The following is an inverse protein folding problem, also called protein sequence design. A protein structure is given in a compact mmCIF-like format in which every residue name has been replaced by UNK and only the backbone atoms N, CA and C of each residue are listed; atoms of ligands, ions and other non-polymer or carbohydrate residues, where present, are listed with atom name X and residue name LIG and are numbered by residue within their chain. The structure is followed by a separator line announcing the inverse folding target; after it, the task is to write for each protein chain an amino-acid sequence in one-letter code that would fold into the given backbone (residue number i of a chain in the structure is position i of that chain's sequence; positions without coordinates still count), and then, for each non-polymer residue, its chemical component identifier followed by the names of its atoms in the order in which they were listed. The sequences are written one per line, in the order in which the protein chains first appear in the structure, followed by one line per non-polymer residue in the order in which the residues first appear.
data_IF_181904927748
#
_entry.id   IF_181904927748
#
_cell.length_a   1.000
_cell.length_b   1.000
_cell.length_c   1.000
_cell.angle_alpha   90.00
_cell.angle_beta   90.00
_cell.angle_gamma   90.00
#
_symmetry.space_group_name_H-M   'P 1'
#
loop_
_entity.id
_entity.type
_entity.pdbx_description
1 polymer ?
#
# COMPACT_ATOMS: atom_id res chain seq x y z
N UNK A 1 5.46 63.33 37.18
CA UNK A 1 6.06 61.75 37.60
C UNK A 1 5.90 60.88 36.81
N UNK A 2 7.45 61.08 35.98
CA UNK A 2 8.02 59.71 35.33
C UNK A 2 8.10 58.91 36.46
N UNK A 3 7.72 57.56 36.19
CA UNK A 3 8.63 56.53 35.25
C UNK A 3 8.06 55.00 35.31
N UNK A 4 7.88 54.97 34.15
CA UNK A 4 8.42 53.39 33.83
C UNK A 4 9.97 52.79 34.11
N UNK A 5 10.09 51.88 34.60
CA UNK A 5 11.57 50.57 34.25
C UNK A 5 11.15 49.60 35.12
N UNK A 6 11.55 48.42 34.53
CA UNK A 6 12.10 47.54 35.32
C UNK A 6 13.41 47.03 34.86
N UNK A 7 14.05 47.48 35.22
CA UNK A 7 15.87 46.94 34.39
C UNK A 7 16.29 45.58 34.57
N UNK A 8 17.08 44.91 33.40
CA UNK A 8 18.12 44.75 33.47
C UNK A 8 18.38 43.34 34.68
N UNK A 9 18.52 41.71 33.85
CA UNK A 9 19.74 40.87 33.60
C UNK A 9 21.14 41.34 34.15
N UNK A 10 22.06 40.34 34.36
CA UNK A 10 21.76 38.79 34.46
C UNK A 10 23.11 38.16 35.42
N UNK A 11 23.66 37.13 35.67
CA UNK A 11 25.05 37.06 35.38
C UNK A 11 24.99 35.35 34.41
N UNK A 12 26.15 35.38 33.97
CA UNK A 12 26.35 34.86 32.66
C UNK A 12 27.81 34.07 33.40
N UNK A 13 28.47 32.78 33.20
CA UNK A 13 29.47 32.52 33.56
C UNK A 13 29.88 31.64 35.26
N UNK A 14 31.06 30.75 35.00
CA UNK A 14 31.53 29.49 33.89
C UNK A 14 31.22 28.63 35.34
N UNK A 15 31.38 27.13 34.29
CA UNK A 15 31.97 25.80 35.14
C UNK A 15 31.21 25.03 34.55
N UNK A 16 32.17 23.85 32.91
CA UNK A 16 32.95 23.17 32.16
C UNK A 16 32.08 21.84 33.30
N UNK A 17 31.65 20.88 32.86
CA UNK A 17 31.64 19.50 32.68
C UNK A 17 30.76 18.79 32.19
N UNK A 18 31.50 18.20 30.77
CA UNK A 18 30.90 16.97 30.28
C UNK A 18 29.38 16.53 30.60
N UNK A 19 28.85 16.30 29.55
CA UNK A 19 27.55 15.58 29.87
C UNK A 19 26.64 15.64 27.91
N UNK A 20 26.47 14.18 27.64
CA UNK A 20 26.35 13.82 26.20
C UNK A 20 24.58 14.25 25.93
N UNK A 21 24.66 15.12 25.09
CA UNK A 21 23.18 15.31 24.47
C UNK A 21 22.43 14.38 23.74
N UNK A 22 22.17 13.54 24.01
CA UNK A 22 20.96 13.05 23.79
C UNK A 22 19.56 13.35 23.66
N UNK A 23 18.99 14.01 22.83
CA UNK A 23 17.33 14.14 23.03
C UNK A 23 16.94 12.79 22.80
N UNK A 24 16.01 12.44 23.44
CA UNK A 24 15.23 11.52 23.65
C UNK A 24 14.07 12.27 22.61
N UNK A 25 13.88 12.04 21.07
CA UNK A 25 12.41 12.72 20.73
C UNK A 25 11.49 11.46 20.91
N UNK A 26 10.41 11.90 21.39
CA UNK A 26 9.27 11.40 21.83
C UNK A 26 8.89 10.32 20.82
N UNK A 27 8.74 9.10 20.67
CA UNK A 27 8.68 8.12 19.52
C UNK A 27 7.44 8.61 19.26
N UNK A 28 6.34 9.21 19.34
CA UNK A 28 4.37 9.44 19.30
C UNK A 28 5.10 10.63 18.26
N UNK A 29 5.66 11.37 18.53
CA UNK A 29 5.78 12.64 17.47
C UNK A 29 6.40 12.33 15.65
N UNK A 30 6.91 11.79 16.09
CA UNK A 30 8.05 11.39 15.23
C UNK A 30 7.43 9.87 13.93
N UNK A 31 5.90 8.92 14.53
CA UNK A 31 5.20 8.43 13.82
C UNK A 31 3.87 9.16 13.15
N UNK A 32 3.61 10.05 14.03
CA UNK A 32 2.43 11.47 13.54
C UNK A 32 2.87 12.27 12.40
N UNK A 33 3.80 12.79 12.51
CA UNK A 33 4.90 13.64 11.57
C UNK A 33 5.08 12.56 10.24
N UNK A 34 5.61 11.67 10.22
CA UNK A 34 5.74 10.40 9.14
C UNK A 34 4.25 10.44 8.44
N UNK A 35 2.91 9.96 8.88
CA UNK A 35 1.85 9.62 8.46
C UNK A 35 1.52 11.29 8.02
N UNK A 36 1.41 11.75 8.50
CA UNK A 36 1.10 13.70 8.09
C UNK A 36 1.78 14.04 6.85
N UNK A 37 3.22 13.23 6.54
CA UNK A 37 3.83 13.64 5.50
C UNK A 37 3.18 12.46 4.06
N UNK A 38 2.92 11.26 4.78
CA UNK A 38 2.77 10.11 3.96
C UNK A 38 0.77 10.25 3.25
N UNK A 39 0.14 11.09 3.95
CA UNK A 39 -1.12 12.15 3.82
C UNK A 39 -1.05 12.47 2.76
N UNK A 40 -0.16 13.71 2.60
CA UNK A 40 -0.47 14.33 2.02
C UNK A 40 0.72 13.95 0.54
N UNK A 41 1.42 12.93 0.62
CA UNK A 41 2.16 12.80 -0.31
C UNK A 41 1.48 11.32 -1.78
N UNK A 42 0.34 10.67 -0.91
CA UNK A 42 -0.98 9.90 -1.15
C UNK A 42 -2.53 10.28 -1.21
N UNK A 43 -2.39 12.06 -1.50
CA UNK A 43 -3.36 12.99 -1.61
C UNK A 43 -4.46 12.17 -2.66
N UNK A 44 -3.79 12.58 -3.66
CA UNK A 44 -4.55 12.07 -4.60
C UNK A 44 -4.96 10.53 -4.99
N UNK A 45 -4.59 9.36 -4.59
CA UNK A 45 -5.05 8.19 -4.50
C UNK A 45 -6.04 7.93 -3.21
N UNK A 46 -6.29 8.73 -2.16
CA UNK A 46 -7.70 8.64 -1.22
C UNK A 46 -8.48 9.79 -1.30
N UNK A 47 -8.09 11.07 -2.17
CA UNK A 47 -9.31 12.39 -2.44
C UNK A 47 -9.42 11.97 -3.49
N UNK A 48 -10.81 11.51 -4.42
CA UNK A 48 -10.92 11.14 -5.63
C UNK A 48 -12.30 11.99 -5.44
N UNK A 49 -12.39 13.73 -5.93
CA UNK A 49 -13.26 14.34 -5.82
C UNK A 49 -14.75 14.37 -6.28
N UNK A 50 -14.08 13.79 -7.40
CA UNK A 50 -15.55 13.21 -8.68
C UNK A 50 -15.99 11.98 -8.31
N UNK A 51 -15.62 11.11 -7.60
CA UNK A 51 -15.92 9.88 -7.65
C UNK A 51 -17.32 9.87 -6.72
N UNK A 52 -18.30 8.97 -7.65
CA UNK A 52 -19.35 8.93 -7.08
C UNK A 52 -19.42 7.89 -5.91
N UNK A 53 -20.86 7.32 -5.10
CA UNK A 53 -20.93 6.97 -4.38
C UNK A 53 -20.82 5.20 -4.36
N UNK A 54 -21.16 4.75 -5.92
CA UNK A 54 -20.92 3.35 -6.30
C UNK A 54 -19.88 3.56 -6.88
N UNK A 55 -18.83 4.05 -7.22
CA UNK A 55 -17.74 3.93 -7.25
C UNK A 55 -16.51 3.75 -6.28
N UNK A 56 -16.72 4.24 -5.22
CA UNK A 56 -16.76 3.92 -3.70
C UNK A 56 -16.68 2.64 -3.33
N UNK A 57 -17.71 2.07 -3.27
CA UNK A 57 -18.26 1.01 -3.34
C UNK A 57 -17.58 0.06 -3.92
N UNK A 58 -17.58 0.37 -5.00
CA UNK A 58 -16.78 -0.39 -5.74
C UNK A 58 -15.68 -1.04 -5.77
N UNK A 59 -15.05 0.35 -6.01
CA UNK A 59 -13.25 0.31 -5.48
C UNK A 59 -12.74 -0.50 -4.06
N UNK A 60 -13.64 0.23 -3.15
CA UNK A 60 -13.50 -0.73 -1.25
C UNK A 60 -13.58 -1.93 -1.74
N UNK A 61 -14.53 -2.37 -1.68
CA UNK A 61 -15.10 -3.62 -1.89
C UNK A 61 -14.12 -5.14 -1.88
N UNK A 62 -13.69 -5.10 -2.29
CA UNK A 62 -12.55 -5.99 -2.43
C UNK A 62 -11.08 -5.34 -1.98
N UNK A 63 -10.80 -4.42 -0.89
CA UNK A 63 -9.66 -3.95 -0.41
C UNK A 63 -9.86 -4.14 1.09
N UNK A 64 -8.88 -4.33 1.68
CA UNK A 64 -8.87 -4.64 3.07
C UNK A 64 -9.33 -3.56 3.98
N UNK A 65 -9.84 -4.12 5.44
CA UNK A 65 -10.47 -2.86 5.92
C UNK A 65 -9.43 -1.79 6.80
N UNK A 66 -10.18 -0.68 6.52
CA UNK A 66 -9.50 0.41 7.01
C UNK A 66 -9.04 1.09 5.44
N UNK A 67 -9.31 0.61 4.24
CA UNK A 67 -9.00 0.95 3.19
C UNK A 67 -10.31 1.89 2.55
N UNK A 68 -9.83 3.52 2.58
CA UNK A 68 -11.21 4.48 2.49
C UNK A 68 -10.82 5.05 1.34
N UNK A 69 -11.93 5.58 1.16
CA UNK A 69 -11.88 7.36 -0.37
C UNK A 69 -12.13 8.24 0.32
N UNK A 70 -12.04 9.26 0.32
CA UNK A 70 -12.79 11.08 0.43
C UNK A 70 -13.35 11.62 -0.98
N UNK A 71 -14.55 11.74 -1.02
CA UNK A 71 -14.92 12.89 -2.10
C UNK A 71 -15.86 13.81 -1.70
N UNK A 72 -16.21 14.34 -2.77
CA UNK A 72 -16.70 15.88 -2.52
C UNK A 72 -18.47 15.25 -2.31
N UNK A 73 -18.80 16.40 -0.71
CA UNK A 73 -20.56 15.55 -1.04
C UNK A 73 -21.04 15.99 -2.33
N UNK A 74 -22.11 15.41 -2.85
CA UNK A 74 -23.26 16.33 -3.74
C UNK A 74 -24.32 16.66 -2.90
N UNK A 75 -24.78 15.52 -1.66
CA UNK A 75 -25.65 16.00 -1.03
C UNK A 75 -25.83 16.62 0.38
N UNK A 76 -24.31 17.18 0.44
CA UNK A 76 -24.38 17.95 1.76
C UNK A 76 -23.54 19.33 1.71
N UNK A 77 -24.20 20.37 0.96
CA UNK A 77 -22.86 21.27 0.55
C UNK A 77 -21.93 21.79 1.17
N UNK A 78 -20.85 21.98 1.18
CA UNK A 78 -19.13 22.28 1.79
C UNK A 78 -19.23 21.40 2.72
N UNK A 79 -19.08 19.91 2.30
CA UNK A 79 -19.19 18.69 3.20
C UNK A 79 -18.68 17.49 1.93
N UNK A 80 -17.01 17.07 2.88
CA UNK A 80 -17.23 15.78 1.93
C UNK A 80 -17.44 14.13 2.68
N UNK A 81 -17.92 13.68 1.68
CA UNK A 81 -17.96 11.98 1.66
C UNK A 81 -16.89 11.11 1.97
N UNK A 82 -16.60 10.47 3.19
CA UNK A 82 -15.67 8.76 3.15
C UNK A 82 -16.42 8.03 2.84
N UNK A 83 -15.97 7.44 2.07
CA UNK A 83 -16.22 5.91 2.62
C UNK A 83 -15.15 4.88 2.68
N UNK A 84 -15.49 3.48 3.71
CA UNK A 84 -14.22 3.27 4.14
C UNK A 84 -14.84 2.13 4.53
N UNK A 85 -14.01 0.72 4.04
CA UNK A 85 -14.01 -1.03 4.62
C UNK A 85 -14.09 -1.42 5.86
N UNK A 86 -15.16 -1.33 6.29
CA UNK A 86 -15.16 -2.28 7.49
C UNK A 86 -14.81 -3.35 7.65
N UNK A 87 -14.40 -3.83 8.60
CA UNK A 87 -13.66 -5.20 9.13
C UNK A 87 -14.99 -6.27 9.26
N UNK A 88 -15.06 -7.74 8.61
CA UNK A 88 -16.21 -8.45 8.73
C UNK A 88 -16.79 -8.67 10.05
N UNK A 89 -18.24 -8.68 10.22
CA UNK A 89 -18.73 -8.72 11.52
C UNK A 89 -18.93 -10.22 11.06
N UNK A 90 -19.39 -10.75 12.14
CA UNK A 90 -19.79 -12.00 12.68
C UNK A 90 -20.66 -12.49 11.76
N UNK A 91 -21.40 -13.39 11.29
CA UNK A 91 -22.17 -14.01 10.33
C UNK A 91 -24.14 -13.62 10.59
N UNK A 92 -24.00 -13.32 12.00
CA UNK A 92 -25.34 -12.99 12.29
C UNK A 92 -25.85 -11.82 12.17
N UNK A 93 -25.10 -10.95 11.30
CA UNK A 93 -25.61 -9.52 11.75
C UNK A 93 -25.89 -9.19 9.90
N UNK A 94 -25.71 -9.93 9.14
CA UNK A 94 -26.25 -9.53 7.78
C UNK A 94 -26.98 -9.40 6.78
N UNK A 95 -28.36 -8.51 7.60
CA UNK A 95 -29.17 -8.70 7.42
C UNK A 95 -29.83 -7.53 7.16
N UNK A 96 -29.42 -6.43 7.28
CA UNK A 96 -30.06 -4.84 7.16
C UNK A 96 -29.51 -4.28 6.03
N UNK A 97 -30.44 -3.85 5.38
CA UNK A 97 -30.38 -2.81 4.50
C UNK A 97 -29.47 -2.45 3.84
N UNK A 98 -28.83 -1.67 4.47
CA UNK A 98 -27.80 -0.94 3.96
C UNK A 98 -26.54 -1.99 3.75
N UNK A 99 -26.50 -3.24 4.62
CA UNK A 99 -25.32 -4.20 3.91
C UNK A 99 -25.75 -4.82 2.78
N UNK A 100 -26.81 -5.04 2.14
CA UNK A 100 -27.28 -5.30 0.87
C UNK A 100 -27.15 -4.20 0.09
N UNK A 101 -26.76 -2.85 0.10
CA UNK A 101 -26.38 -2.15 -0.46
C UNK A 101 -25.28 -1.39 -0.46
N UNK A 102 -24.70 -1.60 0.26
CA UNK A 102 -22.94 -1.29 0.30
C UNK A 102 -22.34 -2.34 0.78
N UNK A 103 -23.01 -3.10 0.92
CA UNK A 103 -22.02 -4.49 1.35
C UNK A 103 -21.14 -4.08 2.69
N UNK A 104 -19.99 -4.16 3.35
CA UNK A 104 -18.72 -3.58 4.34
C UNK A 104 -18.20 -2.12 4.23
N UNK A 105 -18.53 -1.41 3.14
CA UNK A 105 -18.30 0.17 3.13
C UNK A 105 -19.01 0.87 3.62
N UNK A 106 -18.15 1.17 4.74
CA UNK A 106 -19.70 2.71 5.35
C UNK A 106 -19.05 4.23 4.85
N UNK A 107 -20.07 4.79 4.85
CA UNK A 107 -20.05 5.92 4.75
C UNK A 107 -20.25 7.50 5.73
N UNK A 108 -19.53 7.90 5.52
CA UNK A 108 -19.38 9.37 6.89
C UNK A 108 -19.52 10.23 6.16
N UNK A 109 -19.92 12.00 6.53
CA UNK A 109 -19.64 12.64 6.28
C UNK A 109 -18.96 13.37 6.87
N UNK A 110 -17.70 14.60 6.58
CA UNK A 110 -16.73 15.15 7.21
C UNK A 110 -17.91 16.40 6.54
N UNK A 111 -18.18 17.13 7.21
CA UNK A 111 -18.37 18.72 7.27
C UNK A 111 -17.43 19.36 7.44
N UNK A 112 -17.64 20.68 6.53
CA UNK A 112 -16.12 21.92 7.11
C UNK A 112 -17.30 22.60 7.96
N UNK A 113 -16.88 23.18 8.90
CA UNK A 113 -16.67 24.31 10.34
C UNK A 113 -16.03 25.36 10.25
N UNK A 114 -16.32 26.27 10.67
CA UNK A 114 -15.57 27.16 11.46
C UNK A 114 -14.31 27.34 12.52
N UNK A 115 -13.48 27.44 12.25
CA UNK A 115 -12.56 26.83 13.63
C UNK A 115 -12.67 28.09 14.50
N UNK A 116 -12.47 27.56 15.94
CA UNK A 116 -12.58 28.44 17.19
C UNK A 116 -11.58 29.53 17.43
N UNK A 117 -10.36 29.10 16.63
CA UNK A 117 -9.33 29.80 16.42
C UNK A 117 -9.50 31.53 15.70
N UNK A 118 -10.00 31.31 14.83
CA UNK A 118 -10.31 32.05 13.66
C UNK A 118 -9.21 32.04 12.23
N UNK A 119 -8.85 30.77 12.21
CA UNK A 119 -7.84 30.52 11.11
C UNK A 119 -8.62 30.07 9.44
N UNK A 120 -9.83 30.08 9.67
CA UNK A 120 -10.73 30.07 8.52
C UNK A 120 -11.52 28.66 9.24
N UNK A 121 -11.88 27.65 8.36
CA UNK A 121 -12.67 26.67 7.87
C UNK A 121 -11.58 25.88 8.33
N UNK A 122 -12.28 24.45 9.31
CA UNK A 122 -11.45 22.93 9.54
C UNK A 122 -13.14 22.21 9.03
N UNK A 123 -12.14 20.86 9.46
CA UNK A 123 -12.63 19.62 8.81
C UNK A 123 -13.34 19.06 10.20
N UNK A 124 -14.81 18.62 10.41
CA UNK A 124 -15.04 17.71 11.49
C UNK A 124 -16.15 16.59 10.72
N UNK A 125 -16.02 15.36 11.80
CA UNK A 125 -16.82 14.08 11.54
C UNK A 125 -18.21 14.65 11.55
N UNK A 126 -18.97 14.72 11.03
CA UNK A 126 -21.01 14.90 11.40
C UNK A 126 -21.30 13.79 12.14
N UNK A 127 -22.20 14.23 12.93
CA UNK A 127 -22.83 12.90 13.36
C UNK A 127 -22.61 12.44 14.94
N UNK A 128 -21.18 13.07 15.45
CA UNK A 128 -20.63 12.50 16.79
C UNK A 128 -20.33 13.69 17.54
N UNK A 129 -20.87 14.06 18.58
CA UNK A 129 -20.80 15.66 19.04
C UNK A 129 -19.37 15.93 20.01
N UNK A 130 -18.59 14.67 20.54
CA UNK A 130 -16.66 14.82 20.85
C UNK A 130 -15.90 14.48 19.52
N UNK A 131 -16.23 15.16 18.36
CA UNK A 131 -15.47 14.22 17.30
C UNK A 131 -14.25 15.99 17.08
N UNK A 132 -12.92 15.97 17.36
CA UNK A 132 -12.28 17.27 17.60
C UNK A 132 -12.20 17.90 15.82
N UNK A 133 -12.13 19.14 15.73
CA UNK A 133 -12.22 20.01 14.67
C UNK A 133 -10.47 20.06 13.90
N UNK A 134 -10.16 19.51 12.63
CA UNK A 134 -9.04 19.49 12.03
C UNK A 134 -8.80 20.68 10.73
N UNK A 135 -7.65 21.44 11.07
CA UNK A 135 -7.32 22.56 10.04
C UNK A 135 -7.82 21.61 8.50
N UNK A 136 -6.80 20.41 8.23
CA UNK A 136 -7.51 20.12 6.92
C UNK A 136 -7.98 18.46 6.30
N UNK A 137 -8.45 18.16 5.55
CA UNK A 137 -8.74 16.74 5.27
C UNK A 137 -7.38 15.67 5.45
N UNK A 138 -6.10 16.22 5.47
CA UNK A 138 -4.58 15.45 5.70
C UNK A 138 -4.50 15.10 7.10
N UNK A 139 -5.13 15.70 8.03
CA UNK A 139 -4.92 16.20 9.59
C UNK A 139 -5.79 15.31 10.00
N UNK A 140 -6.93 15.55 9.35
CA UNK A 140 -8.16 14.61 10.15
C UNK A 140 -7.95 12.89 9.38
N UNK A 141 -7.35 12.72 8.58
CA UNK A 141 -6.62 11.42 7.93
C UNK A 141 -5.98 10.57 8.91
N UNK A 142 -4.48 11.52 8.87
CA UNK A 142 -3.35 11.04 9.43
C UNK A 142 -4.11 10.86 11.21
N UNK A 143 -4.68 11.81 11.87
CA UNK A 143 -5.50 11.51 13.46
C UNK A 143 -6.16 9.94 13.35
N UNK A 144 -6.95 9.82 12.29
CA UNK A 144 -7.99 8.61 12.57
C UNK A 144 -7.04 7.22 11.83
N UNK A 145 -5.82 7.03 11.38
CA UNK A 145 -4.65 6.61 11.03
C UNK A 145 -4.50 5.72 12.58
N UNK A 146 -4.12 6.66 13.19
CA UNK A 146 -3.86 6.14 14.77
C UNK A 146 -5.14 5.93 15.20
N UNK A 147 -6.28 6.66 15.91
CA UNK A 147 -7.36 7.08 16.43
C UNK A 147 -8.38 7.04 15.75
N UNK A 148 -9.34 5.38 15.55
CA UNK A 148 -10.69 5.13 14.60
C UNK A 148 -11.58 6.44 15.12
N UNK A 149 -11.80 6.12 16.68
CA UNK A 149 -12.52 7.08 17.20
C UNK A 149 -14.37 6.32 16.77
N UNK A 150 -14.80 7.24 15.90
CA UNK A 150 -16.16 6.59 15.79
C UNK A 150 -16.17 5.60 14.33
N UNK A 151 -15.03 6.02 13.76
CA UNK A 151 -15.32 5.14 12.59
C UNK A 151 -14.94 3.47 12.50
N UNK A 152 -15.52 2.17 12.11
CA UNK A 152 -15.55 1.14 11.82
C UNK A 152 -14.06 0.73 12.33
N UNK A 153 -12.84 1.12 11.69
CA UNK A 153 -11.70 0.46 12.26
C UNK A 153 -10.33 2.06 12.04
N UNK A 154 -9.47 1.74 12.12
CA UNK A 154 -8.49 2.70 11.00
C UNK A 154 -8.40 3.03 9.99
N UNK A 155 -7.96 4.33 9.63
CA UNK A 155 -7.69 4.50 8.49
C UNK A 155 -6.32 4.06 7.77
N UNK A 156 -6.28 3.65 6.99
CA UNK A 156 -5.33 3.24 6.12
C UNK A 156 -4.53 3.89 4.82
N UNK A 157 -3.45 4.60 5.10
CA UNK A 157 -3.45 5.42 3.74
C UNK A 157 -2.84 4.27 2.77
N UNK A 158 -3.30 4.45 1.38
CA UNK A 158 -2.33 4.05 0.31
C UNK A 158 -0.95 4.08 0.86
N UNK A 159 -0.08 2.70 0.83
CA UNK A 159 1.43 3.04 1.30
C UNK A 159 1.98 3.50 0.51
N UNK A 160 2.55 4.83 0.23
CA UNK A 160 3.83 5.16 0.29
C UNK A 160 4.59 5.18 1.69
N UNK A 161 5.42 3.72 1.12
CA UNK A 161 6.61 2.87 1.73
C UNK A 161 7.61 3.74 3.04
N UNK A 162 6.52 3.58 4.69
CA UNK A 162 7.62 4.12 5.61
C UNK A 162 7.66 3.34 6.41
N UNK A 163 8.75 2.96 6.82
CA UNK A 163 9.27 1.61 7.53
C UNK A 163 8.84 2.32 9.29
N UNK A 164 7.68 1.94 9.60
CA UNK A 164 7.44 1.77 11.16
C UNK A 164 5.98 0.87 12.06
N UNK A 165 5.83 -0.22 11.38
CA UNK A 165 5.28 -1.46 12.16
C UNK A 165 6.26 -2.32 12.52
N UNK A 166 7.52 -2.25 13.12
CA UNK A 166 7.79 -3.48 14.28
C UNK A 166 7.49 -2.68 15.16
N UNK A 167 6.87 -3.30 16.15
CA UNK A 167 6.85 -3.45 17.53
C UNK A 167 5.29 -3.67 18.03
N UNK A 168 5.16 -4.31 19.16
CA UNK A 168 3.99 -4.89 20.02
C UNK A 168 2.64 -5.24 18.99
N UNK A 169 2.50 -6.75 19.03
CA UNK A 169 1.42 -7.34 18.81
C UNK A 169 1.41 -8.99 19.18
N UNK A 170 2.27 -9.36 20.11
CA UNK A 170 2.15 -10.97 20.09
C UNK A 170 0.77 -11.63 20.14
N UNK A 171 0.17 -11.87 19.59
CA UNK A 171 -0.73 -12.94 19.76
C UNK A 171 -0.60 -14.46 18.89
N UNK A 172 -0.28 -15.52 19.89
CA UNK A 172 -0.69 -16.64 19.12
C UNK A 172 -1.98 -17.21 19.14
N UNK A 173 -1.85 -17.55 17.11
CA UNK A 173 -2.99 -18.54 17.27
C UNK A 173 -2.55 -18.40 15.71
N UNK A 174 -2.34 -19.72 15.41
CA UNK A 174 -1.79 -20.42 14.36
C UNK A 174 -3.56 -19.96 13.36
N UNK A 175 -3.06 -19.78 12.08
CA UNK A 175 -4.52 -19.64 11.02
C UNK A 175 -3.54 -19.77 9.67
N UNK A 176 -4.08 -20.76 8.74
CA UNK A 176 -3.78 -21.10 7.26
C UNK A 176 -3.48 -19.85 6.54
N UNK A 177 -2.59 -19.56 6.35
CA UNK A 177 -2.16 -18.51 5.13
C UNK A 177 -0.05 -19.04 5.08
N UNK A 178 0.31 -19.55 4.79
CA UNK A 178 1.76 -20.17 4.55
C UNK A 178 3.02 -19.14 4.66
N UNK A 179 2.97 -19.81 5.87
CA UNK A 179 4.35 -19.18 6.27
C UNK A 179 5.48 -19.90 6.93
N UNK A 180 6.13 -20.53 6.11
CA UNK A 180 7.40 -21.57 6.56
C UNK A 180 7.91 -20.51 7.96
N UNK A 181 8.04 -21.51 9.31
CA UNK A 181 8.78 -21.16 9.99
C UNK A 181 10.27 -20.33 9.62
N UNK A 182 10.68 -19.14 10.09
CA UNK A 182 12.36 -18.84 9.85
C UNK A 182 12.69 -17.81 8.99
N UNK A 183 12.47 -16.17 9.48
CA UNK A 183 12.73 -15.62 8.72
C UNK A 183 12.48 -14.45 8.15
N UNK A 184 11.29 -13.20 8.37
CA UNK A 184 10.72 -12.30 7.81
C UNK A 184 10.32 -11.99 6.36
N UNK A 185 10.09 -12.96 5.89
CA UNK A 185 9.66 -13.22 3.90
C UNK A 185 8.48 -13.09 3.82
N UNK A 186 8.31 -12.77 2.78
CA UNK A 186 6.62 -12.94 1.97
C UNK A 186 6.64 -14.10 1.18
N UNK A 187 6.16 -14.67 0.95
CA UNK A 187 5.48 -15.96 0.22
C UNK A 187 3.92 -15.84 -0.35
N UNK A 188 4.11 -16.14 -1.95
CA UNK A 188 3.06 -15.96 -2.72
C UNK A 188 3.30 -17.03 -3.80
N UNK A 189 1.57 -17.47 -4.10
CA UNK A 189 1.58 -17.99 -5.54
C UNK A 189 0.94 -17.33 -6.56
N UNK A 190 1.93 -17.40 -7.76
CA UNK A 190 1.75 -16.47 -8.63
C UNK A 190 1.79 -17.19 -10.09
N UNK A 191 1.25 -16.56 -11.32
CA UNK A 191 1.39 -17.09 -12.43
C UNK A 191 2.60 -16.60 -13.21
N UNK A 192 4.03 -17.33 -13.60
CA UNK A 192 4.84 -17.14 -14.17
C UNK A 192 4.46 -17.51 -15.52
N UNK A 193 4.56 -16.24 -16.20
CA UNK A 193 4.61 -16.02 -17.75
C UNK A 193 5.60 -15.91 -18.99
N UNK A 194 6.72 -15.78 -18.18
CA UNK A 194 8.26 -15.99 -18.85
C UNK A 194 9.26 -15.11 -18.49
N UNK A 195 10.45 -15.25 -19.03
CA UNK A 195 11.58 -14.02 -19.20
C UNK A 195 11.76 -13.60 -20.45
N UNK A 196 12.28 -12.01 -20.38
CA UNK A 196 12.21 -11.42 -21.42
C UNK A 196 13.91 -10.42 -21.69
N UNK A 197 14.69 -11.01 -22.85
CA UNK A 197 15.51 -9.71 -22.36
C UNK A 197 15.42 -8.30 -22.76
N UNK A 198 16.16 -7.47 -22.03
CA UNK A 198 15.65 -5.97 -22.30
C UNK A 198 16.86 -5.64 -22.78
N UNK A 199 16.88 -4.51 -23.22
CA UNK A 199 18.39 -3.27 -23.30
C UNK A 199 18.36 -2.24 -22.23
N UNK A 200 19.18 -1.42 -21.92
CA UNK A 200 19.48 -0.59 -21.16
C UNK A 200 18.26 0.52 -20.80
N UNK A 201 16.90 0.80 -21.07
CA UNK A 201 15.74 1.13 -20.92
C UNK A 201 16.01 1.77 -19.46
N UNK A 202 14.99 2.74 -19.13
CA UNK A 202 14.34 2.84 -18.20
C UNK A 202 13.60 1.68 -17.16
N UNK A 203 13.96 1.53 -16.03
CA UNK A 203 13.03 0.64 -14.73
C UNK A 203 11.60 0.54 -15.54
N UNK A 204 10.61 1.47 -15.84
CA UNK A 204 9.13 1.34 -16.16
C UNK A 204 9.65 0.95 -17.12
N UNK A 205 10.28 1.68 -18.36
CA UNK A 205 9.60 1.14 -19.55
C UNK A 205 10.49 -0.19 -20.12
N UNK A 206 11.47 -0.73 -19.10
CA UNK A 206 11.59 -2.42 -19.35
C UNK A 206 10.24 -3.60 -18.99
N UNK A 207 9.93 -2.61 -18.01
CA UNK A 207 8.86 -3.49 -17.61
C UNK A 207 7.76 -3.33 -18.23
N UNK A 208 7.32 -2.61 -19.01
CA UNK A 208 6.27 -2.28 -20.44
C UNK A 208 6.68 -2.98 -21.27
N UNK A 209 7.79 -3.27 -22.15
CA UNK A 209 8.74 -3.58 -23.29
C UNK A 209 8.34 -5.38 -22.81
N UNK A 210 9.02 -5.72 -21.70
CA UNK A 210 8.83 -7.05 -21.08
C UNK A 210 7.28 -7.34 -21.23
N UNK A 211 6.61 -7.06 -20.94
CA UNK A 211 5.56 -7.38 -20.98
C UNK A 211 4.70 -7.09 -22.24
N UNK A 212 4.60 -6.39 -22.47
CA UNK A 212 3.93 -6.58 -24.30
C UNK A 212 4.46 -7.69 -25.01
N UNK A 213 5.39 -7.77 -25.04
CA UNK A 213 6.32 -8.72 -25.52
C UNK A 213 5.49 -9.94 -25.13
N UNK A 214 5.04 -10.38 -23.97
CA UNK A 214 4.75 -11.55 -23.45
C UNK A 214 3.28 -11.67 -23.46
N UNK A 215 2.58 -10.33 -23.79
CA UNK A 215 1.32 -10.66 -23.83
C UNK A 215 0.87 -10.62 -25.63
N UNK A 216 2.00 -10.49 -26.81
CA UNK A 216 2.25 -10.43 -27.97
C UNK A 216 2.01 -11.96 -28.34
N UNK A 217 2.81 -12.79 -27.70
CA UNK A 217 2.76 -14.08 -28.19
C UNK A 217 2.00 -14.69 -27.25
N UNK A 218 1.34 -14.15 -25.68
CA UNK A 218 0.52 -15.22 -25.43
C UNK A 218 -0.85 -15.19 -26.50
N UNK A 219 -0.85 -13.78 -27.22
CA UNK A 219 -2.13 -13.76 -28.59
C UNK A 219 -2.04 -14.14 -29.67
N UNK A 220 -0.57 -14.66 -29.95
CA UNK A 220 -0.43 -15.30 -31.28
C UNK A 220 0.22 -16.96 -30.85
N UNK A 221 -0.29 -17.50 -29.36
CA UNK A 221 0.13 -18.90 -29.28
C UNK A 221 -1.38 -19.31 -29.45
N UNK A 222 -1.12 -20.85 -30.05
CA UNK A 222 -2.54 -21.38 -30.27
C UNK A 222 -2.59 -22.40 -28.78
N UNK A 223 -1.20 -22.63 -28.53
CA UNK A 223 -1.29 -23.78 -26.91
C UNK A 223 -1.19 -22.93 -25.90
N UNK A 224 -1.17 -21.45 -26.00
CA UNK A 224 -0.93 -20.50 -24.75
C UNK A 224 0.86 -20.54 -24.38
N UNK A 225 1.20 -19.80 -23.82
CA UNK A 225 2.28 -19.20 -23.44
C UNK A 225 3.66 -20.69 -22.91
N UNK A 226 4.47 -21.10 -23.49
CA UNK A 226 5.23 -22.19 -23.50
C UNK A 226 5.90 -22.68 -22.14
N UNK A 227 6.64 -21.33 -21.54
CA UNK A 227 6.87 -21.44 -20.33
C UNK A 227 5.50 -20.87 -19.07
N UNK A 228 4.79 -21.13 -19.31
CA UNK A 228 3.67 -20.16 -18.29
C UNK A 228 3.69 -21.48 -17.09
N UNK A 229 3.59 -21.01 -16.01
CA UNK A 229 3.48 -22.43 -14.58
C UNK A 229 2.89 -21.60 -13.36
N UNK A 230 2.62 -22.12 -12.70
CA UNK A 230 2.07 -21.78 -11.34
C UNK A 230 3.39 -21.95 -10.26
N UNK A 231 3.70 -20.41 -9.49
CA UNK A 231 5.36 -20.85 -8.99
C UNK A 231 4.72 -20.35 -7.95
N UNK A 232 5.89 -21.02 -6.67
CA UNK A 232 5.39 -20.07 -5.12
C UNK A 232 7.03 -19.15 -4.90
N UNK A 233 6.35 -17.59 -5.41
CA UNK A 233 7.38 -16.65 -4.90
C UNK A 233 7.51 -16.48 -3.24
N UNK A 234 9.15 -16.58 -2.97
CA UNK A 234 9.75 -16.51 -1.59
C UNK A 234 11.05 -15.41 -1.93
N UNK A 235 10.14 -14.66 -0.89
CA UNK A 235 11.21 -12.97 -1.17
C UNK A 235 11.60 -12.84 0.57
N UNK A 236 12.98 -12.69 0.55
CA UNK A 236 13.37 -12.61 2.02
C UNK A 236 14.72 -11.59 1.97
N UNK A 237 14.61 -11.19 2.52
CA UNK A 237 15.60 -9.73 2.62
C UNK A 237 17.20 -10.13 2.57
N UNK A 238 17.21 -11.23 3.45
CA UNK A 238 19.20 -11.63 2.97
C UNK A 238 18.99 -12.87 1.91
N UNK A 239 18.09 -13.32 1.13
CA UNK A 239 17.94 -13.98 0.77
C UNK A 239 18.12 -13.77 -0.70
N UNK A 240 17.11 -12.81 -0.83
CA UNK A 240 16.58 -12.41 -1.94
C UNK A 240 15.02 -13.12 -2.52
N UNK A 241 14.85 -13.00 -3.89
CA UNK A 241 13.65 -13.53 -4.00
C UNK A 241 13.85 -15.44 -4.86
N UNK A 242 13.14 -16.23 -4.48
CA UNK A 242 12.99 -17.58 -4.80
C UNK A 242 11.92 -17.43 -5.78
N UNK A 243 11.62 -18.41 -6.57
CA UNK A 243 10.15 -19.12 -7.14
C UNK A 243 10.48 -20.01 -7.55
N UNK A 244 9.75 -21.34 -7.53
CA UNK A 244 9.84 -22.69 -8.06
C UNK A 244 8.17 -23.16 -8.27
N UNK A 245 8.42 -23.81 -9.14
CA UNK A 245 7.41 -24.44 -9.76
C UNK A 245 6.43 -25.24 -9.12
N UNK A 246 5.15 -25.27 -8.57
CA UNK A 246 4.18 -25.56 -8.01
C UNK A 246 4.14 -27.37 -8.64
N UNK A 247 3.91 -27.36 -10.09
CA UNK A 247 3.38 -28.34 -10.60
C UNK A 247 4.66 -29.39 -10.86
N UNK A 248 6.53 -28.74 -10.34
CA UNK A 248 7.71 -29.88 -10.81
C UNK A 248 7.31 -30.34 -11.94
N UNK A 249 6.81 -29.62 -13.71
CA UNK A 249 6.93 -30.30 -14.65
C UNK A 249 7.74 -29.56 -15.16
N UNK A 250 8.31 -28.38 -14.82
CA UNK A 250 8.93 -27.35 -16.05
C UNK A 250 10.16 -26.93 -15.52
N UNK A 251 10.11 -27.64 -13.50
CA UNK A 251 11.62 -27.26 -12.48
C UNK A 251 12.04 -25.94 -12.91
N UNK A 252 11.04 -24.76 -12.98
CA UNK A 252 11.51 -23.42 -12.94
C UNK A 252 11.86 -23.40 -11.53
N UNK A 253 12.92 -23.20 -11.04
CA UNK A 253 13.75 -23.31 -9.93
C UNK A 253 14.43 -21.79 -10.08
N UNK A 254 14.26 -20.56 -9.88
CA UNK A 254 14.90 -19.27 -9.86
C UNK A 254 15.40 -18.90 -8.75
N UNK A 255 16.55 -18.40 -8.40
CA UNK A 255 16.71 -17.69 -7.41
C UNK A 255 17.52 -16.14 -7.73
N UNK A 256 16.70 -15.14 -7.57
CA UNK A 256 17.33 -13.84 -7.90
C UNK A 256 18.19 -13.24 -6.64
N UNK A 257 19.00 -13.24 -6.43
CA UNK A 257 19.94 -12.58 -5.12
C UNK A 257 19.46 -11.14 -5.10
N UNK A 258 19.57 -10.54 -4.01
CA UNK A 258 19.34 -9.10 -3.66
C UNK A 258 20.22 -8.26 -4.87
N UNK A 259 21.34 -8.18 -5.23
CA UNK A 259 22.85 -7.47 -5.87
C UNK A 259 21.89 -7.74 -6.98
N UNK A 260 21.25 -8.71 -7.72
CA UNK A 260 20.98 -8.42 -9.14
C UNK A 260 19.49 -8.03 -9.22
N UNK A 261 18.89 -7.29 -8.16
CA UNK A 261 17.35 -7.10 -8.42
C UNK A 261 17.40 -5.38 -8.92
N UNK A 262 16.73 -4.68 -9.93
CA UNK A 262 17.30 -3.60 -10.17
C UNK A 262 15.68 -2.79 -9.57
N UNK A 263 14.96 -3.50 -10.15
CA UNK A 263 13.34 -2.87 -9.87
C UNK A 263 12.13 -3.96 -10.02
N UNK A 264 11.36 -3.73 -9.05
CA UNK A 264 10.06 -4.07 -9.31
C UNK A 264 8.75 -3.60 -9.49
N UNK A 265 7.90 -3.93 -10.29
CA UNK A 265 6.84 -2.84 -10.91
C UNK A 265 5.79 -3.69 -11.56
N UNK A 266 4.32 -3.09 -11.60
CA UNK A 266 3.38 -3.35 -11.99
C UNK A 266 3.70 -2.97 -13.56
N UNK A 267 2.46 -3.49 -14.64
CA UNK A 267 2.40 -2.66 -16.03
C UNK A 267 2.23 -1.43 -16.03
N UNK A 268 3.40 -0.22 -16.71
CA UNK A 268 2.55 1.06 -16.53
C UNK A 268 1.49 1.72 -17.23
N UNK A 269 0.74 0.46 -18.36
CA UNK A 269 -0.27 0.56 -19.35
C UNK A 269 -1.51 -0.21 -18.43
N UNK A 270 -1.21 -0.78 -17.01
CA UNK A 270 -2.52 -1.48 -16.35
C UNK A 270 -3.01 -2.89 -17.29
N UNK A 271 -2.14 -3.27 -18.23
CA UNK A 271 -2.90 -4.84 -18.44
C UNK A 271 -3.02 -5.74 -18.09
N UNK A 272 -3.88 -6.81 -18.12
CA UNK A 272 -4.15 -7.89 -17.08
C UNK A 272 -3.95 -9.29 -18.04
N UNK A 273 -2.96 -9.91 -17.61
CA UNK A 273 -2.86 -10.90 -18.50
C UNK A 273 -4.02 -11.92 -18.33
N UNK A 274 -4.59 -12.43 -19.51
CA UNK A 274 -6.05 -13.14 -19.85
C UNK A 274 -5.79 -14.64 -20.06
N UNK A 275 -5.53 -15.45 -18.40
CA UNK A 275 -5.88 -16.85 -18.82
C UNK A 275 -7.10 -17.53 -18.47
N UNK A 276 -6.88 -18.31 -19.72
CA UNK A 276 -8.78 -19.59 -19.74
C UNK A 276 -9.14 -19.87 -18.49
N UNK A 277 -7.91 -20.60 -18.09
CA UNK A 277 -8.18 -21.46 -16.73
C UNK A 277 -8.53 -20.15 -15.33
N UNK A 278 -7.95 -19.36 -15.40
CA UNK A 278 -8.15 -18.05 -14.25
C UNK A 278 -10.00 -17.96 -14.21
N UNK A 279 -10.00 -17.30 -15.90
CA UNK A 279 -11.12 -16.72 -16.15
C UNK A 279 -12.51 -18.03 -15.79
N UNK A 280 -11.84 -19.10 -15.92
CA UNK A 280 -12.88 -20.26 -15.72
C UNK A 280 -13.00 -20.08 -14.25
N UNK A 281 -12.47 -19.74 -13.25
CA UNK A 281 -12.43 -19.76 -11.93
C UNK A 281 -12.84 -18.32 -11.42
N UNK A 282 -13.60 -17.74 -12.43
CA UNK A 282 -14.49 -16.03 -12.33
C UNK A 282 -12.89 -15.61 -11.95
N UNK A 283 -11.96 -15.62 -12.04
CA UNK A 283 -10.63 -14.28 -11.81
C UNK A 283 -10.28 -13.81 -13.17
N UNK A 284 -10.95 -12.66 -13.50
CA UNK A 284 -10.67 -12.19 -14.90
C UNK A 284 -9.66 -10.88 -15.00
N UNK A 285 -9.19 -10.06 -13.53
CA UNK A 285 -8.61 -9.07 -13.87
C UNK A 285 -7.00 -9.68 -13.04
N UNK A 286 -6.57 -10.07 -13.41
CA UNK A 286 -5.05 -10.97 -13.50
C UNK A 286 -4.19 -9.62 -13.19
N UNK A 287 -3.81 -8.80 -12.08
CA UNK A 287 -2.66 -8.07 -12.28
C UNK A 287 -1.24 -8.62 -12.77
N UNK A 288 -0.55 -7.34 -13.79
CA UNK A 288 0.88 -8.52 -14.43
C UNK A 288 1.55 -7.23 -13.72
N UNK A 289 2.90 -7.98 -13.36
CA UNK A 289 4.15 -7.09 -13.22
C UNK A 289 5.37 -7.98 -13.45
N UNK A 290 6.62 -7.13 -13.39
CA UNK A 290 7.91 -7.47 -13.69
C UNK A 290 8.48 -7.00 -12.38
N UNK A 291 9.89 -8.27 -12.44
CA UNK A 291 11.18 -8.33 -11.65
C UNK A 291 12.26 -7.88 -12.58
N UNK A 292 12.89 -6.63 -12.98
CA UNK A 292 14.02 -6.36 -13.55
C UNK A 292 15.26 -7.02 -12.57
N UNK A 293 15.71 -7.06 -13.34
CA UNK A 293 17.62 -8.43 -12.86
C UNK A 293 18.34 -7.56 -14.00
N UNK A 294 19.51 -7.62 -13.01
CA UNK A 294 20.91 -7.53 -14.07
C UNK A 294 21.60 -8.93 -14.01
N UNK A 295 21.56 -9.87 -14.74
CA UNK A 295 22.37 -10.70 -14.77
C UNK A 295 23.93 -10.55 -15.53
N UNK A 296 24.87 -11.01 -14.49
CA UNK A 296 26.27 -11.13 -15.00
C UNK A 296 26.50 -12.90 -15.80
N UNK A 297 26.59 -11.95 -16.96
CA UNK A 297 27.30 -12.95 -18.07
C UNK A 297 28.59 -13.05 -18.46
N UNK A 298 29.54 -13.91 -18.03
CA UNK A 298 31.38 -13.87 -18.25
C UNK A 298 31.55 -12.21 -17.63
N UNK A 299 31.60 -11.85 -18.86
CA UNK A 299 32.45 -10.19 -19.12
C UNK A 299 31.02 -9.19 -19.60
N UNK A 300 29.63 -9.68 -19.63
CA UNK A 300 28.25 -8.86 -20.35
C UNK A 300 27.91 -8.72 -18.88
N UNK A 301 27.02 -7.75 -18.94
CA UNK A 301 25.85 -8.00 -18.14
C UNK A 301 24.41 -7.27 -19.36
N UNK A 302 23.46 -8.33 -18.91
CA UNK A 302 22.00 -8.56 -19.38
C UNK A 302 21.38 -8.07 -18.38
N UNK A 303 20.34 -6.80 -18.90
CA UNK A 303 19.10 -6.89 -18.11
C UNK A 303 17.89 -7.89 -18.67
N UNK A 304 17.37 -8.40 -17.59
CA UNK A 304 16.06 -9.14 -18.04
C UNK A 304 14.75 -8.93 -16.91
N UNK A 305 13.84 -9.28 -17.87
CA UNK A 305 12.29 -8.88 -16.93
C UNK A 305 12.10 -10.23 -16.75
N UNK A 306 11.61 -10.92 -15.54
CA UNK A 306 10.57 -11.68 -15.60
C UNK A 306 9.50 -11.57 -15.10
N UNK A 307 8.18 -11.77 -15.74
CA UNK A 307 7.12 -11.46 -15.77
C UNK A 307 6.11 -12.59 -14.81
N UNK A 308 5.25 -12.04 -14.34
CA UNK A 308 4.00 -12.10 -13.58
C UNK A 308 2.86 -11.57 -13.47
N UNK A 309 1.92 -12.76 -13.29
CA UNK A 309 0.44 -12.19 -12.87
C UNK A 309 -0.36 -12.77 -11.50
N UNK A 310 -0.92 -12.05 -10.93
CA UNK A 310 -1.33 -12.52 -9.94
C UNK A 310 -2.55 -14.26 -10.21
N UNK A 311 -2.37 -15.14 -9.56
CA UNK A 311 -2.94 -16.00 -9.33
C UNK A 311 -4.04 -17.03 -8.41
N UNK A 312 -4.49 -16.52 -7.62
CA UNK A 312 -5.18 -15.82 -6.26
C UNK A 312 -5.99 -14.55 -6.10
N UNK A 313 -6.77 -14.30 -5.69
CA UNK A 313 -7.30 -12.91 -5.50
C UNK A 313 -6.64 -12.31 -4.02
N UNK A 314 -6.65 -13.29 -3.10
CA UNK A 314 -6.52 -13.07 -1.65
C UNK A 314 -4.84 -12.68 -2.03
N UNK A 315 -4.08 -12.77 -3.20
CA UNK A 315 -2.67 -12.55 -3.34
C UNK A 315 -2.30 -11.54 -3.81
N UNK A 316 -2.13 -10.48 -3.35
CA UNK A 316 -2.14 -9.14 -4.29
C UNK A 316 -0.50 -9.00 -5.08
N UNK A 317 -0.20 -8.98 -6.09
CA UNK A 317 0.40 -8.54 -6.83
C UNK A 317 1.34 -7.28 -5.94
N UNK A 318 0.26 -6.37 -6.26
CA UNK A 318 1.11 -5.21 -5.22
C UNK A 318 2.00 -5.06 -4.34
N UNK A 319 1.43 -6.24 -3.58
CA UNK A 319 1.57 -6.18 -2.37
C UNK A 319 3.17 -6.81 -1.99
N UNK A 320 3.35 -7.92 -3.03
CA UNK A 320 4.75 -8.51 -3.44
C UNK A 320 5.48 -7.48 -4.02
N UNK A 321 5.41 -6.71 -5.16
CA UNK A 321 6.04 -5.41 -5.87
C UNK A 321 6.12 -4.28 -4.47
N UNK A 322 5.24 -4.10 -3.64
CA UNK A 322 5.73 -3.26 -2.35
C UNK A 322 6.90 -3.86 -1.77
N UNK A 323 6.93 -5.09 -1.36
CA UNK A 323 7.54 -5.72 -0.90
C UNK A 323 9.03 -6.03 -1.34
N UNK A 324 9.07 -6.23 -2.61
CA UNK A 324 10.52 -6.80 -2.97
C UNK A 324 10.89 -5.10 -3.30
N UNK A 325 10.39 -3.78 -3.66
CA UNK A 325 10.69 -2.66 -4.04
C UNK A 325 11.44 -2.00 -3.24
N UNK A 326 10.69 -1.98 -1.69
CA UNK A 326 11.20 -1.66 -0.17
C UNK A 326 12.46 -2.59 0.14
N UNK A 327 12.60 -4.41 0.18
CA UNK A 327 13.54 -4.85 0.44
C UNK A 327 14.58 -4.57 -0.63
N UNK A 328 14.76 -4.66 -1.62
CA UNK A 328 15.96 -4.91 -2.75
C UNK A 328 16.13 -3.57 -3.32
N UNK A 329 15.79 -2.64 -3.42
CA UNK A 329 15.51 -1.33 -4.81
C UNK A 329 15.29 -0.24 -3.91
N UNK A 330 15.24 -0.13 -2.91
CA UNK A 330 15.55 1.35 -2.16
C UNK A 330 16.93 1.63 -1.88
#
# INVERSE_FOLDING_TARGET
MLYYSAHLVPPNYSGNATGAIGGLVDGADWEHQELMKQAKNTFREWYLPDATREDVIYMLRDRDPGSFIIRNSISCVNSFSLGIKAPPYPPQAAATSDFLRSGQVKHFIIGTVPMYDGRGDGVQLCGFNDQPVFPALTDFVSHHCLHPGPLPCALRLPSSISASQQRLGGYDSITKYGVPAGGSGIMVDMLYLGCVPVDRLEKSAAIRKAISHILSLAATSVNGLPKRCEVTIHAKPTEGVKFTDRSKRNLVEKHLKPSQILFCGSDPEGRNYVDAGLRNRGFVHAKTFGILIRKKQLWMHENLVYVFSELDPNQSAVTLINYISHTFTS
#
